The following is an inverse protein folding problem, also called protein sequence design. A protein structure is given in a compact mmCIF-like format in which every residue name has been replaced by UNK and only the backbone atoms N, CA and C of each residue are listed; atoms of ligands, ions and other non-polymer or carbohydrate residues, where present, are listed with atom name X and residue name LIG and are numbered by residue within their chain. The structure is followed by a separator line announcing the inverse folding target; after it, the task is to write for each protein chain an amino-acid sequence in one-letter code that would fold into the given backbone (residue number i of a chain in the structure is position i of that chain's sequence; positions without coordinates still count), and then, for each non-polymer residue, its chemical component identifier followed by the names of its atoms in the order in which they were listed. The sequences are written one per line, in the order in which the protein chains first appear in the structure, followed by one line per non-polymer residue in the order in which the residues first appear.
data_IF_352865490545
#
_entry.id   IF_352865490545
#
_cell.length_a   1.000
_cell.length_b   1.000
_cell.length_c   1.000
_cell.angle_alpha   90.00
_cell.angle_beta   90.00
_cell.angle_gamma   90.00
#
_symmetry.space_group_name_H-M   'P 1'
#
loop_
_entity.id
_entity.type
_entity.pdbx_description
1 polymer ?
#
# COMPACT_ATOMS: atom_id res chain seq x y z
N UNK A 1 18.30 -14.87 8.74
CA UNK A 1 17.69 -13.88 9.80
C UNK A 1 18.85 -13.77 11.49
N UNK A 2 19.07 -12.62 11.46
CA UNK A 2 20.02 -12.67 12.47
C UNK A 2 19.55 -11.67 13.39
N UNK A 3 18.57 -10.90 13.82
CA UNK A 3 17.94 -10.22 14.67
C UNK A 3 16.68 -10.10 14.50
N UNK A 4 15.77 -10.59 15.61
CA UNK A 4 14.15 -10.16 15.96
C UNK A 4 13.71 -9.16 17.07
N UNK A 5 13.74 -8.26 16.74
CA UNK A 5 13.31 -7.34 17.60
C UNK A 5 11.25 -7.67 17.73
N UNK A 6 10.54 -8.40 18.07
CA UNK A 6 8.82 -8.00 18.68
C UNK A 6 8.47 -6.86 18.48
N UNK A 7 7.69 -6.34 16.99
CA UNK A 7 6.93 -5.34 16.58
C UNK A 7 7.98 -3.73 16.94
N UNK A 8 9.46 -4.04 16.62
CA UNK A 8 10.56 -3.19 16.58
C UNK A 8 11.20 -3.39 15.18
N UNK A 9 11.89 -4.35 14.69
CA UNK A 9 12.66 -4.84 14.15
C UNK A 9 12.93 -6.42 13.49
N UNK A 10 13.12 -6.70 11.94
CA UNK A 10 13.13 -8.06 11.43
C UNK A 10 15.05 -7.45 11.15
N UNK A 11 15.97 -8.00 11.18
CA UNK A 11 17.37 -7.84 10.94
C UNK A 11 17.48 -9.56 9.88
N UNK A 12 18.38 -9.44 8.34
CA UNK A 12 18.50 -10.18 7.63
C UNK A 12 19.45 -9.85 7.05
N UNK A 13 20.69 -10.74 7.23
CA UNK A 13 21.92 -10.79 6.39
C UNK A 13 22.06 -11.32 5.13
N UNK A 14 23.23 -11.21 4.34
CA UNK A 14 23.48 -12.29 3.18
C UNK A 14 23.58 -14.01 3.31
N UNK A 15 22.81 -14.46 2.77
CA UNK A 15 22.65 -15.64 2.37
C UNK A 15 23.73 -16.33 1.18
N UNK A 16 25.35 -16.49 1.83
CA UNK A 16 26.63 -16.91 1.31
C UNK A 16 26.16 -18.40 0.25
N UNK A 17 25.45 -18.99 0.70
CA UNK A 17 25.10 -20.33 0.13
C UNK A 17 23.54 -20.01 -0.41
N UNK A 18 23.04 -18.74 -0.91
CA UNK A 18 22.08 -18.33 -1.95
C UNK A 18 22.53 -19.33 -2.84
N UNK A 19 21.26 -19.99 -3.74
CA UNK A 19 21.51 -20.76 -4.95
C UNK A 19 21.60 -20.12 -6.52
N UNK A 20 21.17 -19.07 -5.92
CA UNK A 20 21.65 -18.43 -7.29
C UNK A 20 23.00 -17.33 -7.07
N UNK A 21 23.66 -17.84 -7.91
CA UNK A 21 25.55 -17.35 -7.71
C UNK A 21 25.77 -15.96 -8.10
N UNK A 22 26.28 -15.05 -7.65
CA UNK A 22 25.89 -13.27 -7.58
C UNK A 22 24.64 -13.13 -6.74
N UNK A 23 23.95 -13.25 -5.90
CA UNK A 23 23.04 -13.20 -4.95
C UNK A 23 22.54 -13.26 -3.97
N UNK A 24 22.54 -12.60 -2.72
CA UNK A 24 21.63 -11.38 -2.94
C UNK A 24 22.99 -10.01 -3.24
N UNK A 25 23.01 -8.92 -3.76
CA UNK A 25 23.73 -7.72 -3.61
C UNK A 25 23.72 -7.22 -2.34
N UNK A 26 23.05 -7.29 -1.68
CA UNK A 26 22.51 -6.68 -0.46
C UNK A 26 23.55 -7.23 0.80
N UNK A 27 24.25 -6.50 1.61
CA UNK A 27 24.99 -7.45 2.84
C UNK A 27 23.77 -7.45 4.27
N UNK A 28 22.72 -6.54 4.06
CA UNK A 28 22.32 -6.71 5.14
C UNK A 28 20.83 -6.03 4.98
N UNK A 29 19.74 -6.33 5.86
CA UNK A 29 18.49 -5.61 5.36
C UNK A 29 17.57 -5.54 6.71
N UNK A 30 17.45 -4.49 7.24
CA UNK A 30 16.66 -4.31 8.13
C UNK A 30 15.09 -3.56 8.12
N UNK A 31 13.92 -4.68 8.30
CA UNK A 31 12.75 -4.37 8.40
C UNK A 31 12.30 -3.85 9.47
N UNK A 32 12.27 -2.34 9.51
CA UNK A 32 11.55 -1.28 11.19
C UNK A 32 10.41 -1.77 10.58
N UNK A 33 9.73 -1.43 11.95
CA UNK A 33 8.49 -1.59 12.18
C UNK A 33 7.81 -0.18 12.28
N UNK A 34 6.89 0.51 11.68
CA UNK A 34 6.47 2.06 11.92
C UNK A 34 5.22 2.49 11.60
N UNK A 35 4.45 2.30 12.44
CA UNK A 35 3.12 2.03 12.36
C UNK A 35 2.79 3.12 11.49
N UNK A 36 2.70 4.44 12.27
CA UNK A 36 2.36 5.99 11.64
C UNK A 36 3.22 6.14 10.28
N UNK A 37 2.05 6.37 9.47
CA UNK A 37 2.24 7.05 8.28
C UNK A 37 3.47 8.28 8.15
N UNK A 38 2.94 9.28 8.99
CA UNK A 38 3.62 10.45 9.11
C UNK A 38 5.00 10.20 9.58
N UNK A 39 5.23 9.34 10.61
CA UNK A 39 6.82 8.82 11.07
C UNK A 39 7.36 8.08 9.96
N UNK A 40 7.04 7.31 9.22
CA UNK A 40 7.44 6.76 8.11
C UNK A 40 8.15 7.23 6.99
N UNK A 41 7.25 8.65 6.69
CA UNK A 41 7.55 9.32 5.58
C UNK A 41 8.44 10.88 6.67
N UNK A 42 8.62 11.15 7.41
CA UNK A 42 9.62 11.64 8.10
C UNK A 42 11.30 11.29 8.22
N UNK A 43 11.11 9.44 8.49
CA UNK A 43 12.41 8.63 8.62
C UNK A 43 12.62 8.18 7.01
N UNK A 44 12.16 8.73 6.20
CA UNK A 44 12.38 8.54 4.91
C UNK A 44 12.91 9.56 4.35
N UNK A 45 12.92 10.82 4.56
CA UNK A 45 13.15 12.05 4.48
C UNK A 45 14.52 12.52 4.89
N UNK A 46 14.83 11.96 6.22
CA UNK A 46 15.93 11.84 7.06
C UNK A 46 16.97 10.89 6.91
N UNK A 47 16.39 9.78 5.62
CA UNK A 47 17.46 8.83 5.17
C UNK A 47 17.84 8.04 6.01
N UNK A 48 16.86 8.04 7.41
CA UNK A 48 16.52 6.83 8.42
C UNK A 48 16.27 5.23 7.70
N UNK A 49 15.34 5.06 6.64
CA UNK A 49 14.92 4.67 5.86
C UNK A 49 15.03 4.62 4.71
N UNK A 50 15.74 3.48 3.74
CA UNK A 50 15.73 4.13 2.25
C UNK A 50 14.03 3.61 1.68
N UNK A 51 13.61 3.14 1.89
CA UNK A 51 11.88 2.78 1.41
C UNK A 51 11.09 2.57 2.35
N UNK A 52 9.82 3.21 1.91
CA UNK A 52 8.61 3.24 2.55
C UNK A 52 7.50 2.49 1.84
N UNK A 53 7.29 1.30 2.03
CA UNK A 53 6.05 0.40 0.78
C UNK A 53 4.85 1.36 0.68
N UNK A 54 4.25 1.74 1.94
CA UNK A 54 3.27 2.11 1.90
C UNK A 54 3.05 3.65 2.06
N UNK A 55 2.90 4.68 0.69
CA UNK A 55 2.97 6.14 0.75
C UNK A 55 1.26 6.09 0.60
N UNK A 56 0.40 7.01 1.69
CA UNK A 56 -0.74 7.77 1.58
C UNK A 56 -0.75 8.64 0.61
N UNK A 57 -2.06 8.53 -0.07
CA UNK A 57 -2.09 9.64 -1.52
C UNK A 57 -2.06 11.15 -1.03
N UNK A 58 -2.39 11.43 0.44
CA UNK A 58 -2.05 12.94 0.93
C UNK A 58 -0.49 13.12 1.21
N UNK A 59 -0.14 12.10 1.25
CA UNK A 59 1.56 11.79 1.44
C UNK A 59 2.28 12.08 -0.31
N UNK A 60 1.49 11.65 -1.21
CA UNK A 60 2.40 11.93 -2.54
C UNK A 60 2.75 12.77 -3.21
N UNK A 61 2.19 14.02 -2.59
CA UNK A 61 2.52 15.64 -3.03
C UNK A 61 3.77 15.74 -2.49
N UNK A 62 4.01 15.24 -1.37
CA UNK A 62 5.32 15.59 -0.42
C UNK A 62 6.19 15.20 -0.90
N UNK A 63 5.96 13.81 -1.43
CA UNK A 63 7.49 12.81 -2.10
C UNK A 63 7.71 13.45 -3.35
N UNK A 64 6.83 13.77 -3.94
CA UNK A 64 6.94 14.29 -5.83
C UNK A 64 7.30 15.53 -5.45
N UNK A 65 7.55 16.34 -4.43
CA UNK A 65 8.11 17.96 -4.62
C UNK A 65 9.47 17.80 -3.95
N UNK A 66 9.70 16.53 -3.51
CA UNK A 66 11.69 16.45 -3.13
C UNK A 66 11.87 15.93 -4.24
N UNK A 67 13.49 16.63 -4.72
CA UNK A 67 14.51 15.77 -5.83
C UNK A 67 15.04 14.80 -5.23
N UNK A 68 15.07 14.27 -4.40
CA UNK A 68 16.02 12.76 -3.69
C UNK A 68 15.11 11.63 -3.45
N UNK A 69 13.97 12.29 -3.40
CA UNK A 69 12.65 11.01 -3.54
C UNK A 69 11.84 10.49 -4.51
N UNK A 70 11.57 9.30 -4.80
CA UNK A 70 11.06 8.53 -6.16
C UNK A 70 9.97 8.18 -5.88
N UNK A 71 8.59 8.35 -5.96
CA UNK A 71 7.41 7.75 -5.97
C UNK A 71 7.41 7.41 -6.99
N UNK A 72 6.85 5.38 -6.63
CA UNK A 72 6.92 4.25 -7.58
C UNK A 72 5.69 4.07 -7.43
N UNK A 73 5.16 4.01 -8.49
CA UNK A 73 3.44 3.37 -8.87
C UNK A 73 3.23 2.03 -9.28
N UNK A 74 2.73 1.59 -8.62
CA UNK A 74 3.04 0.06 -9.24
C UNK A 74 1.12 -0.45 -9.10
N UNK A 75 0.88 -1.03 -10.31
CA UNK A 75 -0.42 -2.10 -10.31
C UNK A 75 -0.50 -2.97 -8.69
N UNK A 76 -1.53 -2.78 -8.10
CA UNK A 76 -1.33 -3.60 -7.05
C UNK A 76 -2.71 -4.81 -7.38
N UNK A 77 -2.69 -6.22 -7.33
CA UNK A 77 -4.44 -6.68 -7.21
C UNK A 77 -5.56 -6.23 -6.06
N UNK A 78 -5.32 -5.33 -5.24
CA UNK A 78 -5.69 -5.13 -4.39
C UNK A 78 -7.15 -4.07 -4.98
N UNK A 79 -8.38 -5.11 -4.69
CA UNK A 79 -9.56 -4.35 -4.56
C UNK A 79 -10.47 -3.74 -3.88
N UNK A 80 -10.94 -2.49 -3.85
CA UNK A 80 -11.64 -2.05 -3.18
C UNK A 80 -13.31 -2.07 -3.80
N UNK A 81 -14.50 -2.67 -2.29
CA UNK A 81 -15.60 -2.81 -2.68
C UNK A 81 -16.49 -2.75 -1.67
N UNK A 82 -17.54 -2.40 -1.77
CA UNK A 82 -18.70 -2.54 -0.75
C UNK A 82 -18.86 -4.10 -0.93
N UNK A 83 -19.07 -4.84 0.50
CA UNK A 83 -19.89 -6.04 0.21
C UNK A 83 -21.08 -6.39 1.29
N UNK A 84 -21.85 -6.47 0.31
CA UNK A 84 -23.51 -6.45 1.52
C UNK A 84 -23.45 -7.80 2.24
N UNK A 85 -24.20 -7.81 3.40
CA UNK A 85 -24.84 -8.69 3.93
C UNK A 85 -26.04 -9.01 3.54
N UNK A 86 -26.35 -10.04 2.05
CA UNK A 86 -27.46 -10.38 1.66
C UNK A 86 -28.74 -11.09 2.40
N UNK A 87 -28.49 -11.21 3.60
CA UNK A 87 -28.96 -11.78 4.51
C UNK A 87 -30.12 -10.43 5.41
N UNK A 88 -29.57 -9.73 5.40
CA UNK A 88 -30.12 -8.62 6.43
C UNK A 88 -30.67 -7.27 5.82
N UNK A 89 -32.06 -7.00 6.10
CA UNK A 89 -32.92 -6.26 5.41
C UNK A 89 -32.27 -4.41 5.36
N UNK A 90 -31.74 -3.69 4.51
CA UNK A 90 -32.56 -3.85 3.13
C UNK A 90 -31.75 -4.08 2.13
N UNK A 91 -30.84 -4.86 2.76
CA UNK A 91 -29.64 -5.48 1.70
C UNK A 91 -30.33 -6.77 0.96
N UNK A 92 -30.82 -7.26 1.74
CA UNK A 92 -31.60 -8.90 1.00
C UNK A 92 -31.96 -8.22 -0.23
N UNK A 93 -32.98 -7.50 -0.70
CA UNK A 93 -33.78 -7.47 -1.79
C UNK A 93 -32.26 -6.90 -2.52
N UNK A 94 -31.94 -7.47 -3.73
CA UNK A 94 -31.20 -6.75 -4.89
C UNK A 94 -31.66 -5.68 -5.82
N UNK A 95 -32.43 -4.85 -5.85
CA UNK A 95 -32.93 -3.71 -6.50
C UNK A 95 -31.91 -2.71 -5.15
N UNK A 96 -32.01 -3.04 -3.90
CA UNK A 96 -31.67 -2.49 -3.35
C UNK A 96 -29.94 -2.19 -3.45
N UNK A 97 -28.91 -3.35 -3.66
CA UNK A 97 -27.91 -3.36 -4.12
C UNK A 97 -27.18 -2.81 -4.96
N UNK A 98 -28.43 -2.64 -5.89
CA UNK A 98 -28.08 -2.29 -7.40
C UNK A 98 -28.35 -1.03 -7.46
N UNK A 99 -29.70 -0.28 -6.66
CA UNK A 99 -29.73 1.07 -6.74
C UNK A 99 -28.04 1.60 -5.78
N UNK A 100 -27.76 0.85 -4.58
CA UNK A 100 -26.83 1.52 -4.18
C UNK A 100 -25.28 1.80 -5.23
N UNK A 101 -24.41 0.87 -6.11
CA UNK A 101 -24.19 0.37 -6.74
C UNK A 101 -24.03 1.42 -8.15
N UNK A 102 -25.54 1.78 -8.71
CA UNK A 102 -25.61 3.03 -9.41
C UNK A 102 -25.26 4.47 -8.72
N UNK A 103 -25.45 4.77 -7.57
CA UNK A 103 -25.54 5.55 -6.46
C UNK A 103 -24.21 6.22 -6.56
N UNK A 104 -23.35 5.37 -6.72
CA UNK A 104 -21.77 5.29 -6.26
C UNK A 104 -20.94 6.13 -7.31
N UNK A 105 -20.43 7.00 -7.71
CA UNK A 105 -19.81 8.11 -8.74
C UNK A 105 -18.02 7.18 -8.25
N UNK A 106 -17.50 6.41 -9.25
CA UNK A 106 -16.30 5.75 -9.31
C UNK A 106 -15.22 6.42 -9.52
N UNK A 107 -15.67 7.55 -10.48
CA UNK A 107 -14.77 8.39 -10.98
C UNK A 107 -14.29 9.46 -10.16
N UNK A 108 -14.97 10.00 -9.66
CA UNK A 108 -15.30 11.02 -8.59
C UNK A 108 -14.78 10.74 -7.47
N UNK A 109 -14.60 8.99 -7.26
CA UNK A 109 -14.38 8.60 -6.05
C UNK A 109 -12.35 8.86 -5.99
N UNK A 110 -12.22 8.31 -7.26
CA UNK A 110 -10.93 8.03 -7.62
C UNK A 110 -10.19 9.15 -7.91
N UNK A 111 -10.52 10.56 -8.36
CA UNK A 111 -10.23 11.47 -8.80
C UNK A 111 -9.55 12.40 -7.60
N UNK A 112 -11.28 12.67 -6.40
CA UNK A 112 -11.30 13.52 -5.19
C UNK A 112 -10.73 12.73 -4.26
N UNK A 113 -10.70 11.69 -3.82
CA UNK A 113 -10.37 10.97 -2.42
C UNK A 113 -8.85 10.63 -3.56
N UNK A 114 -8.59 9.32 -4.05
CA UNK A 114 -7.75 8.86 -4.68
C UNK A 114 -6.49 9.66 -5.20
N UNK A 115 -6.87 10.98 -5.49
CA UNK A 115 -6.08 11.81 -6.53
C UNK A 115 -5.69 10.94 -7.41
N UNK A 116 -6.42 10.07 -8.13
CA UNK A 116 -5.83 9.73 -9.53
C UNK A 116 -5.17 8.35 -8.95
N UNK A 117 -4.68 7.85 -7.70
CA UNK A 117 -4.21 6.69 -7.46
C UNK A 117 -5.28 5.56 -7.64
N UNK A 118 -5.74 5.45 -8.39
CA UNK A 118 -7.25 4.35 -8.66
C UNK A 118 -7.30 3.94 -10.14
N UNK A 119 -8.47 2.58 -10.17
CA UNK A 119 -8.51 2.52 -11.60
C UNK A 119 -9.89 1.80 -11.70
N UNK A 120 -10.72 2.39 -12.07
CA UNK A 120 -12.28 1.45 -12.04
C UNK A 120 -12.06 -0.17 -12.25
N UNK A 121 -12.96 -1.06 -11.31
CA UNK A 121 -13.19 -2.10 -11.51
C UNK A 121 -14.53 -2.72 -12.02
N UNK A 122 -14.41 -3.73 -13.56
CA UNK A 122 -15.71 -4.12 -13.11
C UNK A 122 -16.16 -5.43 -12.92
N UNK A 123 -15.05 -6.17 -12.39
CA UNK A 123 -14.78 -7.43 -12.23
C UNK A 123 -13.66 -7.44 -10.79
N UNK A 124 -14.52 -8.58 -9.99
CA UNK A 124 -13.69 -9.33 -8.70
C UNK A 124 -12.52 -10.57 -10.00
N UNK A 125 -11.41 -10.39 -9.65
CA UNK A 125 -10.48 -11.43 -10.26
C UNK A 125 -10.01 -12.64 -8.80
#
# INVERSE_FOLDING_TARGET
MTGYKRDQEIVLEKNEDYWKEGLPKLDKVTFKVIPEASTRLAELQTGTIDIMKRVEVAQAETVNSTNYLNLLEVPTPTAFALRFDTAVKPLDDVRVRQAINYAIDRDALIEEILSGYGVPIATFQ
#
